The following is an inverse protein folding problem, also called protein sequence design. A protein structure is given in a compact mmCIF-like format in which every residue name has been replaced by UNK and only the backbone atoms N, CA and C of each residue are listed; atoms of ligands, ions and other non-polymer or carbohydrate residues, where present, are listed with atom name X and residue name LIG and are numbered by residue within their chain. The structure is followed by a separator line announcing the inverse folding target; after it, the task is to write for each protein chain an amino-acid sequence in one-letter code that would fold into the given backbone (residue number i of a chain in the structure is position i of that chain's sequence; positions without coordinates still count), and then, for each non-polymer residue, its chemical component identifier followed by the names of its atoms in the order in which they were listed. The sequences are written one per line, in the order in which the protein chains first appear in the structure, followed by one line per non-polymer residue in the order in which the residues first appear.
data_IF_452920879884
#
_entry.id   IF_452920879884
#
_cell.length_a   1.000
_cell.length_b   1.000
_cell.length_c   1.000
_cell.angle_alpha   90.00
_cell.angle_beta   90.00
_cell.angle_gamma   90.00
#
_symmetry.space_group_name_H-M   'P 1'
#
loop_
_entity.id
_entity.type
_entity.pdbx_description
1 polymer ?
#
# COMPACT_ATOMS: atom_id res chain seq x y z
N UNK A 1 15.08 -5.64 -21.34
CA UNK A 1 14.93 -6.87 -19.30
C UNK A 1 14.86 -5.45 -18.36
N UNK A 2 15.18 -4.30 -18.45
CA UNK A 2 15.52 -3.13 -17.47
C UNK A 2 14.43 -2.42 -17.40
N UNK A 3 13.45 -2.34 -18.21
CA UNK A 3 11.97 -1.93 -18.34
C UNK A 3 11.21 -2.81 -16.86
N UNK A 4 10.94 -4.16 -17.45
CA UNK A 4 10.49 -5.02 -16.39
C UNK A 4 11.17 -5.20 -15.11
N UNK A 5 12.28 -4.66 -14.88
CA UNK A 5 13.44 -4.67 -13.36
C UNK A 5 12.83 -3.28 -12.95
N UNK A 6 12.48 -2.08 -13.28
CA UNK A 6 12.31 -1.08 -12.53
C UNK A 6 10.49 -1.48 -12.63
N UNK A 7 9.87 -2.26 -13.53
CA UNK A 7 8.26 -2.04 -13.41
C UNK A 7 8.21 -2.85 -11.78
N UNK A 8 9.19 -4.37 -11.31
CA UNK A 8 9.26 -4.65 -10.15
C UNK A 8 9.96 -3.68 -9.05
N UNK A 9 10.23 -2.99 -9.08
CA UNK A 9 10.95 -2.09 -8.11
C UNK A 9 9.84 -1.12 -7.47
N UNK A 10 8.55 -0.74 -8.75
CA UNK A 10 7.70 0.25 -8.34
C UNK A 10 6.46 -0.79 -7.92
N UNK A 11 6.46 -1.63 -7.37
CA UNK A 11 5.54 -2.64 -6.76
C UNK A 11 5.45 -2.46 -5.50
N UNK A 12 6.77 -2.35 -5.26
CA UNK A 12 6.51 -1.98 -3.27
C UNK A 12 6.08 -0.72 -3.17
N UNK A 13 5.86 -0.02 -4.41
CA UNK A 13 5.00 1.47 -4.05
C UNK A 13 3.41 1.36 -4.59
N UNK A 14 3.12 0.67 -4.74
CA UNK A 14 1.57 0.43 -4.98
C UNK A 14 0.36 1.07 -4.12
N UNK A 15 0.66 0.54 -3.10
CA UNK A 15 -0.17 1.53 -1.93
C UNK A 15 0.18 3.30 -1.82
N UNK A 16 1.31 3.44 -1.54
CA UNK A 16 0.90 4.80 -2.52
C UNK A 16 0.37 5.49 -3.20
N UNK A 17 0.64 4.65 -4.57
CA UNK A 17 0.01 4.97 -5.67
C UNK A 17 -1.22 4.89 -5.44
N UNK A 18 -2.11 3.98 -4.48
CA UNK A 18 -3.59 3.99 -4.74
C UNK A 18 -4.34 4.50 -3.92
N UNK A 19 -3.22 5.15 -2.98
CA UNK A 19 -3.49 6.31 -1.85
C UNK A 19 -3.37 7.88 -2.74
N UNK A 20 -2.66 7.79 -2.94
CA UNK A 20 -2.75 9.29 -4.65
C UNK A 20 -3.88 9.19 -4.83
N UNK A 21 -4.21 7.85 -6.02
CA UNK A 21 -5.19 7.99 -6.53
C UNK A 21 -6.66 7.92 -6.16
N UNK A 22 -6.74 7.72 -4.91
CA UNK A 22 -8.08 7.95 -4.33
C UNK A 22 -8.52 9.19 -3.81
N UNK A 23 -6.88 10.39 -3.45
CA UNK A 23 -7.21 11.08 -3.29
C UNK A 23 -7.93 12.17 -4.25
N UNK A 24 -7.01 11.86 -5.63
CA UNK A 24 -7.46 12.71 -6.25
C UNK A 24 -8.89 12.31 -6.96
N UNK A 25 -9.23 11.47 -6.22
CA UNK A 25 -10.83 10.71 -6.85
C UNK A 25 -11.69 11.88 -6.26
N UNK A 26 -11.42 12.30 -4.70
CA UNK A 26 -12.07 12.84 -3.91
C UNK A 26 -12.05 14.60 -4.39
N UNK A 27 -10.72 14.87 -4.96
CA UNK A 27 -10.75 16.08 -5.73
C UNK A 27 -11.75 16.30 -6.93
N UNK A 28 -11.74 15.23 -7.85
CA UNK A 28 -12.60 15.20 -8.59
C UNK A 28 -14.29 15.04 -8.23
N UNK A 29 -14.21 14.61 -7.22
CA UNK A 29 -15.60 14.85 -6.76
C UNK A 29 -15.89 15.95 -6.05
N UNK A 30 -14.97 16.18 -5.62
CA UNK A 30 -15.31 18.32 -5.42
C UNK A 30 -15.70 19.25 -6.33
N UNK A 31 -14.73 18.50 -7.32
CA UNK A 31 -14.63 19.70 -8.93
C UNK A 31 -16.52 19.14 -9.49
N UNK A 32 -16.73 17.95 -9.29
CA UNK A 32 -17.71 17.43 -9.82
C UNK A 32 -18.66 18.47 -9.09
N UNK A 33 -19.25 18.45 -7.62
CA UNK A 33 -19.93 19.24 -6.93
C UNK A 33 -20.09 20.57 -7.41
N UNK A 34 -19.17 20.99 -7.66
CA UNK A 34 -18.53 22.68 -7.83
C UNK A 34 -19.75 22.69 -9.39
N UNK A 35 -19.26 21.73 -10.16
CA UNK A 35 -19.98 22.16 -11.40
C UNK A 35 -21.61 22.15 -11.53
N UNK A 36 -21.40 21.09 -10.45
CA UNK A 36 -23.33 20.89 -10.40
C UNK A 36 -23.73 22.02 -9.61
N UNK A 37 -23.17 22.52 -8.23
CA UNK A 37 -23.05 23.40 -8.04
C UNK A 37 -23.94 22.50 -6.56
N UNK A 38 -23.40 21.66 -6.37
CA UNK A 38 -24.27 20.76 -4.91
C UNK A 38 -23.19 21.14 -4.05
N UNK A 39 -24.13 21.42 -2.51
CA UNK A 39 -23.47 21.60 -1.29
C UNK A 39 -22.74 20.79 -0.98
N UNK A 40 -23.56 19.83 -0.33
CA UNK A 40 -23.11 18.49 0.66
C UNK A 40 -23.14 17.60 -0.43
N UNK A 41 -22.66 15.95 0.17
CA UNK A 41 -22.16 14.86 -0.72
C UNK A 41 -22.80 14.12 0.99
N UNK A 42 -23.44 13.14 0.90
CA UNK A 42 -23.48 11.50 1.85
C UNK A 42 -22.93 10.61 1.72
N UNK A 43 -21.82 10.17 1.55
CA UNK A 43 -21.26 9.01 1.42
C UNK A 43 -21.12 7.80 1.98
N UNK A 44 -21.80 6.61 1.83
CA UNK A 44 -22.01 5.41 1.98
C UNK A 44 -21.20 4.00 1.59
N UNK A 45 -20.73 3.32 1.91
CA UNK A 45 -20.23 2.01 1.74
C UNK A 45 -20.61 1.80 0.44
N UNK A 46 -22.35 2.16 0.00
CA UNK A 46 -22.77 1.14 -1.07
C UNK A 46 -23.35 2.26 -2.43
N UNK A 47 -23.18 4.03 -1.95
CA UNK A 47 -23.96 4.97 -2.16
C UNK A 47 -23.07 6.21 -2.17
N UNK A 48 -23.31 7.12 -3.08
CA UNK A 48 -23.04 8.55 -3.07
C UNK A 48 -24.04 9.37 -3.21
N UNK A 49 -24.57 10.57 -2.63
CA UNK A 49 -25.43 11.13 -2.59
C UNK A 49 -25.31 12.55 -2.41
N UNK A 50 -25.52 13.07 -3.96
CA UNK A 50 -24.89 14.36 -4.21
C UNK A 50 -25.98 15.34 -3.70
N UNK A 51 -26.42 16.82 -2.89
CA UNK A 51 -27.29 17.02 -2.79
C UNK A 51 -27.06 18.39 -3.03
N UNK A 52 -27.82 19.23 -3.75
CA UNK A 52 -28.21 20.59 -4.55
C UNK A 52 -29.16 21.25 -4.86
N UNK A 53 -29.46 21.65 -6.29
CA UNK A 53 -30.72 22.01 -6.45
C UNK A 53 -31.38 20.48 -7.01
N UNK A 54 -30.65 19.82 -7.43
CA UNK A 54 -31.17 18.12 -7.28
C UNK A 54 -30.35 17.00 -6.47
N UNK A 55 -31.30 16.44 -6.45
CA UNK A 55 -30.62 14.98 -5.19
C UNK A 55 -30.05 14.01 -6.31
N UNK A 56 -29.28 13.57 -6.25
CA UNK A 56 -28.47 12.46 -7.25
C UNK A 56 -28.28 10.94 -6.39
N UNK A 57 -28.68 10.06 -6.37
CA UNK A 57 -27.58 9.41 -5.90
C UNK A 57 -27.97 8.10 -6.60
N UNK A 58 -26.35 6.88 -6.48
CA UNK A 58 -25.45 6.22 -7.68
C UNK A 58 -24.86 5.57 -6.37
N UNK A 59 -24.40 4.71 -7.20
CA UNK A 59 -23.52 3.36 -6.90
C UNK A 59 -22.10 4.14 -6.95
N UNK A 60 -22.02 4.76 -8.09
CA UNK A 60 -20.68 5.42 -8.68
C UNK A 60 -20.91 6.99 -9.42
N UNK A 61 -20.13 7.99 -9.55
CA UNK A 61 -20.66 9.10 -10.32
C UNK A 61 -19.29 9.40 -11.07
N UNK A 62 -20.33 9.10 -12.17
CA UNK A 62 -19.14 9.69 -13.83
C UNK A 62 -18.66 11.33 -13.76
N UNK A 63 -17.72 11.65 -13.26
CA UNK A 63 -17.66 13.00 -13.61
C UNK A 63 -17.24 13.37 -15.29
N UNK A 64 -17.59 14.66 -15.37
CA UNK A 64 -17.79 15.50 -16.49
C UNK A 64 -16.04 15.00 -17.43
N UNK A 65 -14.91 14.40 -16.80
CA UNK A 65 -13.60 14.20 -17.42
C UNK A 65 -13.86 12.82 -17.67
N UNK A 66 -14.83 12.31 -17.75
CA UNK A 66 -14.61 10.67 -17.46
C UNK A 66 -14.05 9.64 -17.04
N UNK A 67 -13.62 10.14 -15.37
CA UNK A 67 -13.47 9.55 -14.41
C UNK A 67 -14.37 9.24 -13.33
N UNK A 68 -14.72 7.77 -13.07
CA UNK A 68 -15.04 6.67 -12.20
C UNK A 68 -14.78 6.95 -10.87
N UNK A 69 -16.07 7.34 -9.54
CA UNK A 69 -15.54 7.53 -8.38
C UNK A 69 -16.72 6.83 -8.01
N UNK A 70 -16.21 5.20 -7.05
CA UNK A 70 -17.14 4.40 -6.64
C UNK A 70 -17.24 5.05 -5.01
N UNK A 71 -18.90 4.92 -4.29
CA UNK A 71 -18.79 4.70 -3.20
C UNK A 71 -18.24 4.32 -2.43
N UNK A 72 -17.65 2.69 -2.12
CA UNK A 72 -16.62 2.09 -1.57
C UNK A 72 -15.25 2.54 -1.48
N UNK A 73 -14.90 3.42 -2.11
CA UNK A 73 -13.81 3.22 -2.39
C UNK A 73 -13.74 5.09 -1.39
N UNK A 74 -14.61 6.08 -2.39
CA UNK A 74 -14.57 7.33 -1.27
C UNK A 74 -14.80 7.18 0.53
N UNK A 75 -15.74 6.35 0.80
CA UNK A 75 -15.86 5.78 1.98
C UNK A 75 -14.95 5.43 2.85
N UNK A 76 -13.97 4.43 2.20
CA UNK A 76 -13.08 4.09 3.04
C UNK A 76 -11.71 4.82 3.19
N UNK A 77 -11.94 5.98 1.99
CA UNK A 77 -10.79 7.12 2.20
C UNK A 77 -11.36 8.04 2.94
N UNK A 78 -12.64 8.66 2.94
CA UNK A 78 -13.73 9.20 4.37
C UNK A 78 -13.38 8.95 5.61
N UNK A 79 -13.51 7.59 5.55
CA UNK A 79 -13.32 6.27 7.01
C UNK A 79 -11.66 7.18 7.53
N UNK A 80 -10.85 6.71 6.49
CA UNK A 80 -9.41 7.07 6.68
C UNK A 80 -9.16 8.39 7.42
N UNK A 81 -9.56 9.61 6.71
CA UNK A 81 -9.25 11.07 6.86
C UNK A 81 -10.14 11.25 8.13
N UNK A 82 -11.08 11.23 8.37
CA UNK A 82 -11.84 11.34 9.73
C UNK A 82 -11.83 10.61 10.62
N UNK A 83 -11.30 9.23 10.98
CA UNK A 83 -10.32 9.22 11.75
C UNK A 83 -11.34 8.46 12.48
N UNK A 84 -13.07 8.31 12.51
CA UNK A 84 -14.19 7.94 13.05
C UNK A 84 -14.83 7.07 12.63
N UNK A 85 -15.30 5.78 12.78
CA UNK A 85 -16.43 4.98 12.30
C UNK A 85 -18.19 5.43 12.44
N UNK A 86 -18.51 5.54 11.12
CA UNK A 86 -20.03 5.69 10.97
C UNK A 86 -20.62 5.19 9.62
N UNK A 87 -21.92 4.81 9.74
CA UNK A 87 -22.16 4.37 8.42
C UNK A 87 -22.22 4.79 7.53
N UNK A 88 -22.27 6.61 7.22
CA UNK A 88 -22.74 7.44 6.49
C UNK A 88 -21.87 8.42 6.76
N UNK A 89 -20.89 9.39 5.69
CA UNK A 89 -20.44 10.81 5.82
C UNK A 89 -20.97 11.59 5.11
N UNK A 90 -21.46 12.89 5.87
CA UNK A 90 -21.79 13.73 5.32
C UNK A 90 -20.40 14.81 5.27
N UNK A 91 -20.34 15.22 3.83
CA UNK A 91 -19.43 15.90 3.96
C UNK A 91 -19.60 17.66 2.90
N UNK A 92 -18.87 18.40 3.08
CA UNK A 92 -19.23 19.81 2.18
C UNK A 92 -18.17 19.76 1.42
N UNK A 93 -18.68 20.57 0.01
CA UNK A 93 -17.26 20.88 -0.29
C UNK A 93 -15.79 21.34 -0.45
N UNK A 94 -16.53 22.28 0.96
CA UNK A 94 -15.22 22.84 0.92
C UNK A 94 -14.59 22.30 2.61
N UNK A 95 -15.46 21.09 3.38
CA UNK A 95 -14.42 19.82 3.71
C UNK A 95 -13.43 19.17 3.23
N UNK A 96 -14.47 18.68 2.15
CA UNK A 96 -13.81 18.05 1.18
C UNK A 96 -12.47 18.09 0.40
N UNK A 97 -12.18 19.24 0.09
CA UNK A 97 -11.20 20.36 0.11
C UNK A 97 -9.80 20.12 1.21
N UNK A 98 -10.90 20.69 1.95
CA UNK A 98 -9.62 20.69 3.33
C UNK A 98 -8.89 19.60 3.90
N UNK A 99 -10.05 18.38 3.67
CA UNK A 99 -9.53 16.88 4.41
C UNK A 99 -8.53 16.44 3.31
N UNK A 100 -8.93 16.72 1.97
CA UNK A 100 -7.61 16.68 0.91
C UNK A 100 -6.51 17.12 0.85
N UNK A 101 -6.37 18.35 1.25
CA UNK A 101 -5.23 19.21 1.38
C UNK A 101 -4.14 19.03 2.40
N UNK A 102 -4.90 18.74 3.49
CA UNK A 102 -4.27 18.07 4.72
C UNK A 102 -3.27 16.48 4.29
N UNK A 103 -4.36 16.07 4.12
CA UNK A 103 -3.81 14.57 3.47
C UNK A 103 -2.74 14.33 2.63
N UNK A 104 -3.01 15.64 1.68
CA UNK A 104 -1.47 15.68 0.70
C UNK A 104 -0.34 15.98 1.49
N UNK A 105 -0.62 16.85 2.21
CA UNK A 105 0.15 17.52 3.30
C UNK A 105 1.00 16.57 3.79
N UNK A 106 0.20 15.74 4.53
CA UNK A 106 0.72 14.59 5.38
C UNK A 106 1.93 13.43 4.32
N UNK A 107 1.22 13.12 3.50
CA UNK A 107 1.88 12.54 2.03
C UNK A 107 3.14 12.72 1.84
N UNK A 108 3.48 14.09 1.83
CA UNK A 108 4.36 14.96 1.00
C UNK A 108 5.09 15.17 2.50
N UNK A 109 4.66 14.77 3.50
CA UNK A 109 6.02 15.10 4.74
C UNK A 109 6.26 13.37 5.32
N UNK A 110 5.44 12.14 4.31
CA UNK A 110 5.78 11.05 4.50
C UNK A 110 6.60 10.13 3.88
N UNK A 111 6.91 9.04 4.90
CA UNK A 111 8.32 8.49 4.99
C UNK A 111 8.20 7.50 3.09
N UNK A 112 6.96 7.30 2.76
CA UNK A 112 6.54 6.11 1.98
C UNK A 112 6.82 7.44 0.43
N UNK A 113 6.88 8.65 0.32
CA UNK A 113 6.84 9.46 -0.39
C UNK A 113 8.13 9.70 -0.43
N UNK A 114 9.27 10.03 0.38
CA UNK A 114 10.56 9.41 0.19
C UNK A 114 11.00 8.39 -0.16
N UNK A 115 10.53 7.19 0.47
CA UNK A 115 11.10 5.75 -0.34
C UNK A 115 10.95 5.45 -1.61
N UNK A 116 9.54 6.35 -2.35
CA UNK A 116 9.97 6.01 -3.90
C UNK A 116 10.67 7.44 -4.63
N UNK A 117 10.87 8.17 -3.55
CA UNK A 117 11.87 9.25 -4.82
C UNK A 117 13.37 8.49 -4.68
N UNK A 118 14.00 7.56 -3.57
CA UNK A 118 14.93 6.91 -3.26
C UNK A 118 14.72 5.88 -4.09
N UNK A 119 13.52 5.14 -4.45
CA UNK A 119 13.61 4.07 -5.84
C UNK A 119 14.29 4.78 -7.11
N UNK A 120 13.38 5.80 -7.01
CA UNK A 120 12.89 7.06 -7.95
C UNK A 120 14.87 7.14 -8.77
N UNK A 121 15.48 7.76 -8.04
CA UNK A 121 16.86 7.98 -8.26
C UNK A 121 17.41 7.07 -8.02
N UNK A 122 17.21 5.97 -7.88
CA UNK A 122 17.91 4.36 -8.14
C UNK A 122 18.11 3.83 -9.56
N UNK A 123 16.44 4.05 -9.86
CA UNK A 123 16.25 3.31 -11.40
C UNK A 123 17.03 4.60 -12.21
N UNK A 124 16.91 5.68 -11.83
CA UNK A 124 17.46 6.60 -12.75
C UNK A 124 19.07 6.64 -12.84
N UNK A 125 19.87 6.59 -11.64
CA UNK A 125 21.25 6.41 -11.53
C UNK A 125 21.47 5.01 -12.05
N UNK A 126 20.63 4.38 -12.44
CA UNK A 126 20.66 2.80 -12.83
C UNK A 126 21.09 2.83 -14.56
N UNK A 127 21.33 4.22 -15.30
CA UNK A 127 21.82 4.55 -16.23
C UNK A 127 23.57 4.41 -16.45
N UNK A 128 23.88 4.36 -15.37
CA UNK A 128 25.79 4.18 -14.75
C UNK A 128 25.70 3.45 -13.70
N UNK A 129 25.57 2.04 -14.12
CA UNK A 129 26.00 1.19 -13.13
C UNK A 129 27.66 1.43 -12.38
N UNK A 130 27.51 1.61 -10.97
CA UNK A 130 28.31 0.42 -10.48
C UNK A 130 27.31 -0.37 -9.84
N UNK A 131 27.38 -1.60 -10.09
CA UNK A 131 26.65 -3.31 -9.00
C UNK A 131 27.77 -2.36 -7.81
N UNK A 132 26.91 -3.64 -6.93
CA UNK A 132 27.18 -3.97 -5.69
C UNK A 132 27.06 -2.93 -4.53
N UNK A 133 26.19 -3.51 -3.58
CA UNK A 133 25.62 -3.37 -2.17
C UNK A 133 24.54 -3.80 -1.57
N UNK A 134 24.29 -5.62 -2.02
CA UNK A 134 23.58 -6.11 -1.27
C UNK A 134 24.29 -7.18 -0.34
N UNK A 135 25.41 -6.64 0.66
CA UNK A 135 26.16 -7.16 1.53
C UNK A 135 25.00 -7.29 2.95
N UNK A 136 24.44 -8.94 2.55
CA UNK A 136 23.62 -9.68 3.65
C UNK A 136 25.07 -9.71 4.69
N UNK A 137 24.74 -9.41 5.66
CA UNK A 137 26.17 -10.07 6.78
C UNK A 137 26.04 -11.33 6.92
N UNK A 138 26.64 -12.20 6.17
CA UNK A 138 26.64 -13.58 6.84
C UNK A 138 27.82 -13.45 8.29
N UNK A 139 27.58 -13.98 9.30
CA UNK A 139 28.77 -13.88 10.26
C UNK A 139 29.38 -14.97 9.85
N UNK A 140 30.75 -14.83 9.69
CA UNK A 140 32.10 -15.53 9.43
C UNK A 140 32.26 -15.97 10.65
N UNK A 141 31.92 -17.83 11.06
CA UNK A 141 31.89 -18.37 12.38
C UNK A 141 33.94 -18.11 12.33
N UNK A 142 34.31 -18.15 14.01
CA UNK A 142 35.18 -17.77 14.27
C UNK A 142 36.40 -19.15 13.98
N UNK A 143 37.44 -19.24 13.28
CA UNK A 143 38.40 -20.19 13.42
C UNK A 143 39.34 -20.13 14.72
N UNK A 144 38.72 -21.01 15.50
CA UNK A 144 39.69 -21.87 16.30
C UNK A 144 40.84 -23.29 15.95
N UNK A 145 42.18 -23.22 15.99
CA UNK A 145 42.96 -24.61 15.90
C UNK A 145 43.48 -24.56 17.49
N UNK A 146 43.96 -25.71 17.36
CA UNK A 146 43.55 -26.75 17.69
C UNK A 146 44.20 -27.91 18.88
N UNK A 147 43.87 -28.39 19.31
CA UNK A 147 44.42 -29.51 20.17
C UNK A 147 43.85 -31.06 20.16
N UNK A 148 44.75 -31.48 20.10
CA UNK A 148 44.34 -33.42 20.28
C UNK A 148 43.51 -33.87 21.23
N UNK A 149 43.38 -34.75 21.00
CA UNK A 149 43.48 -36.23 21.31
C UNK A 149 41.97 -37.46 20.56
N UNK A 150 42.57 -38.54 19.83
CA UNK A 150 41.64 -39.63 19.52
C UNK A 150 40.67 -40.38 20.56
N UNK A 151 39.40 -40.27 19.94
CA UNK A 151 38.86 -41.25 20.83
C UNK A 151 37.33 -41.78 19.65
N UNK A 152 37.41 -42.78 19.14
CA UNK A 152 36.75 -43.61 18.39
C UNK A 152 35.40 -43.78 17.21
N UNK A 153 35.94 -43.93 16.08
CA UNK A 153 35.31 -44.03 15.15
C UNK A 153 33.50 -44.73 15.64
N UNK A 154 32.54 -44.54 14.61
CA UNK A 154 31.58 -44.74 14.24
C UNK A 154 31.95 -46.09 13.42
N UNK A 155 31.05 -47.33 13.65
CA UNK A 155 29.71 -47.86 12.73
C UNK A 155 29.87 -49.47 13.01
N UNK A 156 28.80 -49.82 12.90
CA UNK A 156 27.63 -51.12 12.44
C UNK A 156 27.84 -52.54 13.37
N UNK A 157 26.77 -52.71 13.70
CA UNK A 157 26.16 -53.71 13.22
C UNK A 157 24.61 -53.73 14.13
N UNK A 158 23.63 -54.28 12.47
CA UNK A 158 22.13 -54.49 12.85
C UNK A 158 21.50 -55.41 13.69
N UNK A 159 20.78 -55.00 14.32
CA UNK A 159 19.57 -56.58 14.90
C UNK A 159 18.48 -56.33 15.81
N UNK A 160 17.44 -56.46 15.29
CA UNK A 160 16.53 -56.78 16.65
C UNK A 160 15.42 -55.97 16.34
N UNK A 161 13.70 -56.99 15.53
CA UNK A 161 12.36 -56.61 15.89
C UNK A 161 11.79 -55.95 16.96
N UNK A 162 11.08 -55.63 16.86
CA UNK A 162 9.19 -56.14 17.31
C UNK A 162 8.50 -54.80 17.90
N UNK A 163 7.32 -54.92 17.27
CA UNK A 163 6.04 -54.30 17.80
C UNK A 163 5.32 -52.92 17.27
N UNK A 164 4.91 -52.66 16.50
CA UNK A 164 3.45 -52.38 16.97
C UNK A 164 2.75 -51.84 18.03
N UNK A 165 2.42 -50.26 17.62
CA UNK A 165 0.66 -50.14 17.13
C UNK A 165 0.44 -48.13 17.84
N UNK A 166 -0.56 -47.52 17.27
CA UNK A 166 -0.32 -46.19 18.17
C UNK A 166 -1.91 -46.19 18.34
N UNK A 167 -2.14 -45.33 19.46
CA UNK A 167 -3.37 -44.92 19.48
C UNK A 167 -3.12 -43.52 20.44
N UNK A 168 -3.79 -42.82 21.03
CA UNK A 168 -5.41 -42.17 20.37
C UNK A 168 -5.16 -40.23 20.54
#
# INVERSE_FOLDING_TARGET
MDTLKKAGAMLAHLDLFHQMLDLRGLLQLAAHMEERGDRVTLISGESITLIGAEMLSDAGITTGKGARIEAATAYRVLQGLKGHDAPEYAVTREELGALNARAVAELEGGDALRAFADTLTRIGAGGTAPAAASASPVPTPAAEAPAERPGRSRRAAESGETSEQPAA
#
